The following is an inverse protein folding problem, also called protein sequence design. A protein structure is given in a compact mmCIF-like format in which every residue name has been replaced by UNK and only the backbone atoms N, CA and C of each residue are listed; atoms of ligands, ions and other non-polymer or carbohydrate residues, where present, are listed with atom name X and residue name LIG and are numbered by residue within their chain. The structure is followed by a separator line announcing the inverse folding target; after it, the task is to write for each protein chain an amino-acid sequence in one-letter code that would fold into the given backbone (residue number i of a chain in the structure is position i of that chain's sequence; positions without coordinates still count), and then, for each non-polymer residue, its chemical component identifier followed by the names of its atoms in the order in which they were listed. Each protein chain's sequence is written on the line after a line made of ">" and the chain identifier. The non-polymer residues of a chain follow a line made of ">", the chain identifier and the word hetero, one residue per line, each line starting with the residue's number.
data_IF_204957846806
#
_entry.id   IF_204957846806
#
_cell.length_a   1.000
_cell.length_b   1.000
_cell.length_c   1.000
_cell.angle_alpha   90.00
_cell.angle_beta   90.00
_cell.angle_gamma   90.00
#
_symmetry.space_group_name_H-M   'P 1'
#
loop_
_entity.id
_entity.type
_entity.pdbx_description
1 polymer ?
#
# COMPACT_ATOMS: atom_id res chain seq x y z
N UNK A 1 -4.43 -8.11 10.72
CA UNK A 1 -3.59 -9.18 10.75
C UNK A 1 -2.43 -8.24 11.17
N UNK A 2 -1.75 -8.43 12.20
CA UNK A 2 -0.03 -7.94 12.19
C UNK A 2 1.04 -9.12 12.51
N UNK A 3 2.05 -9.46 12.28
CA UNK A 3 2.76 -10.45 12.52
C UNK A 3 4.55 -9.19 12.81
N UNK A 4 4.95 -9.37 13.93
CA UNK A 4 6.20 -9.26 14.33
C UNK A 4 7.18 -9.97 13.37
N UNK A 5 8.03 -9.31 12.33
CA UNK A 5 9.14 -10.99 12.08
C UNK A 5 10.40 -10.56 12.81
N UNK A 6 10.42 -9.75 13.83
CA UNK A 6 11.42 -9.44 14.55
C UNK A 6 11.50 -10.59 15.45
N UNK A 7 11.51 -11.23 16.09
CA UNK A 7 10.95 -12.83 16.91
C UNK A 7 10.62 -13.95 16.26
N UNK A 8 11.40 -15.19 16.45
CA UNK A 8 11.30 -16.29 16.24
C UNK A 8 9.73 -16.98 15.76
N UNK A 9 9.32 -16.14 17.16
CA UNK A 9 7.63 -16.32 17.57
C UNK A 9 6.33 -16.34 16.30
N UNK A 10 6.96 -14.64 16.18
CA UNK A 10 6.27 -13.89 14.65
C UNK A 10 6.56 -14.37 13.25
N UNK A 11 8.19 -15.27 13.05
CA UNK A 11 8.50 -15.94 12.53
C UNK A 11 8.06 -16.99 12.42
N UNK A 12 7.80 -18.17 12.83
CA UNK A 12 6.96 -19.05 13.13
C UNK A 12 5.68 -18.91 12.62
N UNK A 13 4.72 -17.65 12.96
CA UNK A 13 3.33 -17.17 13.02
C UNK A 13 3.06 -17.04 11.41
N UNK A 14 4.39 -16.26 10.99
CA UNK A 14 4.62 -15.74 9.57
C UNK A 14 4.56 -16.84 8.46
N UNK A 15 5.45 -17.83 8.48
CA UNK A 15 5.38 -19.41 8.16
C UNK A 15 4.39 -19.79 8.14
N UNK A 16 3.60 -20.40 9.26
CA UNK A 16 2.30 -20.55 9.18
C UNK A 16 1.26 -19.97 8.64
N UNK A 17 1.45 -18.63 8.65
CA UNK A 17 0.10 -17.86 7.33
C UNK A 17 0.83 -17.99 6.03
N UNK A 18 1.96 -18.43 5.56
CA UNK A 18 2.38 -18.42 4.48
C UNK A 18 2.05 -20.05 4.18
N UNK A 19 1.89 -21.41 4.47
CA UNK A 19 1.68 -22.24 4.70
C UNK A 19 0.39 -22.15 4.38
N UNK A 20 -0.97 -21.12 5.09
CA UNK A 20 -1.97 -21.24 5.02
C UNK A 20 -2.70 -20.58 3.72
N UNK A 21 -1.75 -20.08 3.07
CA UNK A 21 -2.32 -19.18 1.86
C UNK A 21 -2.50 -20.69 0.73
N UNK A 22 -1.66 -21.45 0.74
CA UNK A 22 -1.65 -22.54 -0.13
C UNK A 22 -2.91 -23.69 -0.02
N UNK A 23 -3.51 -23.38 1.20
CA UNK A 23 -4.37 -24.53 1.95
C UNK A 23 -5.83 -24.17 1.70
N UNK A 24 -6.49 -22.97 0.98
CA UNK A 24 -7.81 -22.73 1.01
C UNK A 24 -8.12 -21.87 2.41
N UNK A 25 -7.75 -21.49 3.43
CA UNK A 25 -7.70 -21.01 4.72
C UNK A 25 -8.51 -19.62 4.13
N UNK A 26 -7.61 -18.77 3.29
CA UNK A 26 -7.69 -17.65 2.11
C UNK A 26 -9.25 -17.81 2.39
N UNK A 27 -10.02 -18.30 1.33
CA UNK A 27 -11.63 -18.79 1.49
C UNK A 27 -12.11 -18.95 2.68
N UNK A 28 -11.69 -19.69 4.02
CA UNK A 28 -12.55 -19.55 4.78
C UNK A 28 -12.62 -18.15 5.53
N UNK A 29 -11.32 -17.43 5.70
CA UNK A 29 -10.86 -16.22 6.01
C UNK A 29 -12.06 -15.23 5.44
N UNK A 30 -11.51 -15.10 3.69
CA UNK A 30 -12.55 -14.72 3.24
C UNK A 30 -14.49 -14.53 3.29
N UNK A 31 -14.66 -15.81 3.80
CA UNK A 31 -15.90 -15.94 4.02
C UNK A 31 -16.11 -15.21 5.26
N UNK A 32 -15.26 -15.51 6.58
CA UNK A 32 -15.71 -14.56 7.40
C UNK A 32 -15.33 -13.10 7.33
N UNK A 33 -14.62 -12.67 6.80
CA UNK A 33 -14.77 -10.91 6.85
C UNK A 33 -15.92 -10.78 5.93
N UNK A 34 -16.41 -11.45 5.01
CA UNK A 34 -17.72 -11.80 3.97
C UNK A 34 -19.10 -11.29 5.03
N UNK A 35 -18.82 -11.92 5.63
CA UNK A 35 -20.17 -12.01 6.82
C UNK A 35 -20.36 -11.03 8.22
N UNK A 36 -18.99 -10.22 8.45
CA UNK A 36 -18.81 -8.93 9.07
C UNK A 36 -18.96 -7.59 8.03
N UNK A 37 -18.90 -7.65 7.11
CA UNK A 37 -18.38 -6.52 6.22
C UNK A 37 -19.91 -5.90 6.34
N UNK A 38 -19.72 -4.63 6.63
CA UNK A 38 -20.89 -3.64 5.83
C UNK A 38 -20.43 -3.40 4.74
N UNK A 39 -21.15 -3.08 3.73
CA UNK A 39 -20.94 -2.52 2.36
C UNK A 39 -21.18 -0.93 2.61
N UNK A 40 -20.06 -0.40 1.33
CA UNK A 40 -20.43 0.98 1.45
C UNK A 40 -21.24 1.45 0.38
N UNK A 41 -21.23 2.87 0.17
CA UNK A 41 -22.37 3.41 -0.22
C UNK A 41 -21.91 3.25 -2.12
N UNK A 42 -20.89 3.38 -2.22
CA UNK A 42 -20.39 2.35 -3.33
C UNK A 42 -21.13 0.62 -3.88
N UNK A 43 -21.94 0.27 -2.61
CA UNK A 43 -22.02 -1.19 -2.99
C UNK A 43 -21.08 -2.32 -3.05
N UNK A 44 -19.91 -1.78 -2.28
CA UNK A 44 -18.59 -2.18 -2.48
C UNK A 44 -18.55 -2.64 -1.11
N UNK A 45 -17.33 -3.58 -0.68
CA UNK A 45 -16.74 -4.36 0.79
C UNK A 45 -15.97 -2.86 1.07
N UNK A 46 -16.02 -2.55 2.49
CA UNK A 46 -15.43 -1.44 2.80
C UNK A 46 -14.51 -2.09 3.40
N UNK A 47 -12.87 -0.67 2.89
CA UNK A 47 -11.58 -1.12 2.90
C UNK A 47 -11.30 0.07 3.83
N UNK A 48 -10.76 0.13 5.22
CA UNK A 48 -10.19 0.86 6.15
C UNK A 48 -8.27 0.92 6.01
N UNK A 49 -7.69 1.13 4.85
CA UNK A 49 -6.58 0.71 4.53
C UNK A 49 -5.60 1.89 5.25
N UNK A 50 -6.09 3.07 4.97
CA UNK A 50 -5.53 4.45 5.63
C UNK A 50 -5.22 4.54 6.80
N UNK A 51 -6.36 3.70 8.05
CA UNK A 51 -6.61 3.80 9.53
C UNK A 51 -5.70 2.36 9.31
N UNK A 52 -5.57 1.11 8.78
CA UNK A 52 -4.60 0.74 8.90
C UNK A 52 -3.10 0.95 8.69
N UNK A 53 -3.16 1.45 7.76
CA UNK A 53 -1.61 2.16 7.61
C UNK A 53 -1.28 2.63 8.64
N UNK A 54 -1.96 3.85 9.15
CA UNK A 54 -2.01 4.99 10.05
C UNK A 54 -1.43 3.81 11.71
N UNK A 55 -2.35 2.67 11.61
CA UNK A 55 -2.09 2.33 12.94
C UNK A 55 -0.58 1.20 12.75
N UNK A 56 -0.15 0.70 11.72
CA UNK A 56 0.89 0.02 11.36
C UNK A 56 2.00 1.14 11.86
N UNK A 57 2.57 2.08 11.18
CA UNK A 57 3.41 3.49 11.35
C UNK A 57 3.17 3.47 13.20
N UNK A 58 2.22 3.64 13.60
CA UNK A 58 2.24 4.15 15.13
C UNK A 58 2.55 2.71 15.97
N UNK A 59 2.48 1.73 15.25
CA UNK A 59 3.56 0.43 15.67
C UNK A 59 4.70 0.43 16.15
N UNK A 60 5.31 0.68 14.79
CA UNK A 60 6.60 0.79 14.61
C UNK A 60 7.03 2.21 15.07
N UNK A 61 6.54 3.24 15.66
CA UNK A 61 7.22 4.47 15.89
C UNK A 61 8.58 4.44 16.86
N UNK A 62 8.77 3.64 17.77
CA UNK A 62 9.52 3.29 18.99
C UNK A 62 10.83 2.52 18.10
N UNK A 63 10.54 1.88 17.21
CA UNK A 63 11.40 0.93 16.74
C UNK A 63 12.06 1.49 15.55
N UNK A 64 11.57 1.84 15.05
CA UNK A 64 11.44 2.09 12.87
C UNK A 64 11.51 0.87 12.67
N UNK A 65 11.16 0.49 11.23
CA UNK A 65 10.94 -0.98 10.56
C UNK A 65 10.13 -0.84 9.06
N UNK A 66 10.05 -1.98 8.70
CA UNK A 66 9.08 -1.66 7.58
C UNK A 66 7.99 -2.64 7.53
N UNK A 67 6.89 -2.34 7.42
CA UNK A 67 5.17 -2.51 7.48
C UNK A 67 4.81 -2.81 5.67
N UNK A 68 4.34 -3.99 6.06
CA UNK A 68 3.26 -4.28 4.73
C UNK A 68 2.00 -4.38 5.03
N UNK A 69 1.06 -3.34 3.81
CA UNK A 69 -0.18 -3.42 4.23
C UNK A 69 -0.42 -4.43 2.42
N UNK A 70 -1.42 -5.51 2.85
CA UNK A 70 -2.37 -5.99 2.09
C UNK A 70 -3.31 -6.15 1.45
N UNK A 71 -3.86 -5.99 0.29
CA UNK A 71 -5.14 -5.23 0.19
C UNK A 71 -5.79 -5.83 -1.30
N UNK A 72 -6.58 -6.03 -1.68
CA UNK A 72 -7.08 -6.11 -2.76
C UNK A 72 -8.61 -5.03 -3.32
N UNK A 73 -8.30 -3.98 -2.43
CA UNK A 73 -8.98 -2.60 -2.74
C UNK A 73 -8.41 -1.58 -2.06
N UNK A 74 -8.64 -0.03 -2.99
CA UNK A 74 -8.28 0.65 -2.38
C UNK A 74 -9.22 0.68 -0.75
N UNK A 75 -8.38 1.91 0.06
CA UNK A 75 -8.62 2.91 0.89
C UNK A 75 -10.23 3.55 0.44
N UNK A 76 -11.36 2.84 0.94
CA UNK A 76 -12.65 3.72 0.59
C UNK A 76 -13.44 3.93 2.14
N UNK A 77 -13.28 3.54 3.22
CA UNK A 77 -13.96 4.14 4.17
C UNK A 77 -12.75 4.31 5.70
N UNK A 78 -13.15 5.51 6.38
CA UNK A 78 -12.62 5.47 7.41
C UNK A 78 -11.22 7.23 6.71
N UNK A 79 -10.28 6.94 7.68
CA UNK A 79 -9.42 7.90 7.72
C UNK A 79 -8.27 7.44 6.38
N UNK A 80 -8.26 8.43 6.02
CA UNK A 80 -7.41 8.67 4.52
C UNK A 80 -8.44 7.31 3.29
N UNK A 81 -9.70 8.08 3.55
CA UNK A 81 -10.57 7.13 1.94
C UNK A 81 -10.08 7.76 1.25
N UNK A 82 -9.29 7.46 -0.07
CA UNK A 82 -9.59 7.94 -1.39
C UNK A 82 -10.60 7.86 -1.66
N UNK A 83 -10.94 8.72 -2.64
CA UNK A 83 -12.73 8.74 -3.43
C UNK A 83 -11.95 8.17 -4.94
N UNK A 84 -13.40 8.43 -5.41
CA UNK A 84 -13.34 6.70 -6.49
C UNK A 84 -12.88 8.18 -7.43
N UNK A 85 -12.05 7.99 -8.18
CA UNK A 85 -11.65 8.79 -9.49
C UNK A 85 -11.51 8.62 -10.89
N UNK A 86 -12.23 7.47 -11.12
CA UNK A 86 -12.52 6.95 -12.57
C UNK A 86 -13.37 8.25 -13.07
N UNK A 87 -13.00 8.59 -14.39
CA UNK A 87 -13.52 9.34 -14.85
C UNK A 87 -15.01 9.73 -15.19
N UNK A 88 -15.23 10.74 -14.87
CA UNK A 88 -16.69 11.04 -15.67
C UNK A 88 -15.66 11.59 -16.78
N UNK A 89 -15.29 10.75 -17.83
CA UNK A 89 -14.96 10.87 -19.23
C UNK A 89 -16.57 10.96 -19.97
N UNK A 90 -17.19 11.49 -19.95
CA UNK A 90 -18.11 11.86 -21.08
C UNK A 90 -17.33 11.04 -22.72
N UNK A 91 -18.03 9.63 -22.12
CA UNK A 91 -18.37 9.14 -23.35
C UNK A 91 -16.65 8.81 -24.94
N UNK A 92 -15.70 9.56 -24.59
CA UNK A 92 -14.75 8.97 -25.09
C UNK A 92 -13.62 7.98 -24.38
N UNK A 93 -13.58 6.64 -24.74
CA UNK A 93 -13.18 5.40 -23.93
C UNK A 93 -11.72 5.43 -25.26
N UNK A 94 -10.87 6.59 -24.62
CA UNK A 94 -9.82 6.68 -25.30
C UNK A 94 -9.08 5.04 -25.62
N UNK A 95 -9.35 4.22 -26.39
CA UNK A 95 -8.64 3.04 -26.79
C UNK A 95 -7.44 3.20 -26.75
N UNK A 96 -6.15 2.45 -25.48
CA UNK A 96 -4.92 2.26 -25.87
C UNK A 96 -4.17 3.24 -25.04
N UNK A 97 -4.72 4.32 -24.45
CA UNK A 97 -3.33 4.90 -23.71
C UNK A 97 -3.94 5.14 -22.15
N UNK A 98 -2.92 4.30 -21.72
CA UNK A 98 -2.34 4.60 -20.13
C UNK A 98 -2.95 5.67 -18.94
N UNK A 99 -4.19 5.67 -18.98
CA UNK A 99 -4.66 7.30 -18.03
C UNK A 99 -3.78 6.89 -16.50
N UNK A 100 -2.63 7.61 -16.61
CA UNK A 100 -1.61 8.12 -15.58
C UNK A 100 -2.40 8.83 -14.96
N UNK A 101 -3.13 8.17 -13.50
CA UNK A 101 -3.45 9.13 -12.46
C UNK A 101 -2.28 9.90 -11.73
N UNK A 102 -2.37 11.28 -11.15
CA UNK A 102 -1.47 12.10 -10.75
C UNK A 102 -1.59 11.56 -8.94
N UNK A 103 -0.95 11.23 -8.55
CA UNK A 103 -1.48 11.41 -7.10
C UNK A 103 -1.81 12.52 -6.19
N UNK A 104 -2.55 12.44 -5.67
CA UNK A 104 -3.67 13.63 -4.80
C UNK A 104 -2.22 14.34 -4.14
N UNK A 105 -0.93 14.04 -3.60
CA UNK A 105 -0.25 14.48 -2.68
C UNK A 105 0.25 15.29 -3.85
N UNK A 106 0.50 15.51 -4.90
CA UNK A 106 1.10 16.33 -6.06
C UNK A 106 0.51 16.84 -6.71
N UNK A 107 -1.11 16.98 -6.87
CA UNK A 107 -1.70 17.14 -7.71
C UNK A 107 -2.39 19.05 -7.40
N UNK A 108 -2.25 20.28 -8.22
CA UNK A 108 -2.03 21.48 -7.91
C UNK A 108 -3.33 22.35 -7.93
N UNK A 109 -4.46 20.97 -7.66
CA UNK A 109 -6.42 21.25 -7.52
C UNK A 109 -7.03 20.62 -6.81
N UNK A 110 -6.68 19.87 -6.04
CA UNK A 110 -7.82 19.11 -4.86
C UNK A 110 -8.27 19.63 -3.94
N UNK A 111 -9.43 19.71 -4.48
CA UNK A 111 -10.95 20.17 -3.02
C UNK A 111 -11.47 19.28 -2.56
N UNK A 112 -12.23 19.28 -1.59
CA UNK A 112 -13.09 18.47 -1.14
C UNK A 112 -12.30 17.23 -0.20
N UNK A 113 -12.94 16.18 -0.36
CA UNK A 113 -12.45 14.69 0.28
C UNK A 113 -11.30 14.58 -0.96
N UNK A 114 -11.20 14.42 -1.74
CA UNK A 114 -9.45 14.60 -2.04
C UNK A 114 -8.42 15.76 -1.56
N UNK A 115 -8.63 16.77 -0.96
CA UNK A 115 -7.30 17.43 -0.37
C UNK A 115 -7.73 16.69 1.28
N UNK A 116 -8.72 16.25 1.36
CA UNK A 116 -8.33 15.56 3.25
C UNK A 116 -7.61 14.13 2.82
N UNK A 117 -7.65 13.60 1.67
CA UNK A 117 -7.15 11.93 1.56
C UNK A 117 -5.33 12.83 0.96
N UNK A 118 -5.30 13.51 -0.04
CA UNK A 118 -3.91 14.13 0.40
C UNK A 118 -3.33 14.77 1.65
N UNK A 119 -3.78 15.61 2.01
CA UNK A 119 -2.96 15.90 3.32
C UNK A 119 -2.69 14.86 4.58
N UNK A 120 -3.52 13.50 4.77
CA UNK A 120 -3.56 12.69 4.92
C UNK A 120 -2.62 11.61 5.11
N UNK A 121 -2.03 11.36 4.04
CA UNK A 121 -1.16 10.71 3.11
C UNK A 121 0.07 11.25 3.19
N UNK A 122 0.05 12.56 3.36
CA UNK A 122 1.36 13.58 3.35
C UNK A 122 1.70 13.64 4.87
N UNK A 123 0.49 13.95 5.45
CA UNK A 123 1.19 13.88 7.18
C UNK A 123 1.26 12.38 7.70
N UNK A 124 0.85 11.30 7.03
CA UNK A 124 1.35 9.70 7.35
C UNK A 124 2.78 9.41 7.06
N UNK A 125 3.30 9.77 5.87
CA UNK A 125 4.01 10.41 4.86
C UNK A 125 5.36 10.92 5.65
N UNK A 126 5.43 12.13 6.06
CA UNK A 126 6.09 12.87 6.83
C UNK A 126 6.62 12.71 8.45
N UNK A 127 5.15 11.83 9.46
CA UNK A 127 5.80 10.78 10.21
C UNK A 127 6.51 9.61 9.88
N UNK A 128 6.49 9.03 9.05
CA UNK A 128 7.12 7.70 8.74
C UNK A 128 8.95 8.37 8.63
N UNK A 129 8.83 9.02 7.87
CA UNK A 129 9.87 9.28 7.30
C UNK A 129 10.78 10.18 8.77
N UNK A 130 10.23 10.81 9.73
CA UNK A 130 10.79 11.07 10.94
C UNK A 130 10.93 10.08 11.99
N UNK A 131 10.22 9.01 11.66
CA UNK A 131 10.79 8.12 13.26
C UNK A 131 11.18 6.67 12.12
N UNK A 132 11.83 6.73 11.42
CA UNK A 132 12.27 5.76 10.36
C UNK A 132 11.49 4.50 10.01
N UNK A 133 10.48 4.96 9.51
CA UNK A 133 9.30 3.73 8.99
C UNK A 133 8.50 3.68 7.35
N UNK A 134 9.35 2.37 7.01
CA UNK A 134 9.17 2.36 5.33
C UNK A 134 7.78 1.51 5.14
N UNK A 135 6.87 1.74 4.29
CA UNK A 135 5.73 1.68 4.24
C UNK A 135 5.80 1.17 2.55
N UNK A 136 5.57 -0.16 3.10
CA UNK A 136 4.74 -0.96 1.27
C UNK A 136 3.10 -1.32 1.37
N UNK A 137 2.99 -1.71 -0.03
CA UNK A 137 2.01 -1.60 -0.37
C UNK A 137 1.40 -2.55 -1.62
N UNK A 138 0.66 -3.86 -1.29
CA UNK A 138 0.56 -4.82 -1.77
C UNK A 138 -0.82 -4.62 -2.25
N UNK A 139 -1.20 -5.06 -3.51
CA UNK A 139 -2.53 -4.79 -3.97
C UNK A 139 -2.37 -6.52 -5.02
N UNK A 140 -3.32 -7.63 -4.46
CA UNK A 140 -3.39 -8.63 -5.23
C UNK A 140 -4.86 -8.31 -5.75
N UNK A 141 -5.31 -8.88 -6.98
CA UNK A 141 -6.63 -8.80 -8.32
C UNK A 141 -7.29 -10.01 -7.28
N UNK A 142 -8.17 -9.87 -7.01
CA UNK A 142 -9.52 -10.88 -6.39
C UNK A 142 -10.37 -11.00 -7.72
N UNK A 143 -10.04 -12.56 -7.68
CA UNK A 143 -10.98 -12.93 -9.08
C UNK A 143 -12.70 -12.85 -9.17
N UNK A 144 -12.80 -12.89 -7.81
CA UNK A 144 -14.28 -13.02 -7.34
C UNK A 144 -15.36 -12.19 -7.08
N UNK A 145 -14.38 -10.70 -7.22
CA UNK A 145 -14.77 -9.24 -7.05
C UNK A 145 -15.13 -8.60 -7.92
N UNK A 146 -15.79 -7.47 -8.34
CA UNK A 146 -15.59 -6.57 -9.60
C UNK A 146 -14.70 -6.15 -9.15
N UNK A 147 -13.92 -5.80 -10.56
CA UNK A 147 -12.55 -4.84 -10.89
C UNK A 147 -12.98 -3.77 -10.01
N UNK A 148 -12.12 -3.17 -9.02
CA UNK A 148 -12.33 -1.66 -8.91
C UNK A 148 -11.05 -0.90 -8.65
N UNK A 149 -11.36 0.16 -9.05
CA UNK A 149 -10.24 1.49 -9.30
C UNK A 149 -9.64 1.31 -7.78
N UNK A 150 -8.26 1.33 -7.72
CA UNK A 150 -7.18 0.78 -6.87
C UNK A 150 -6.37 2.57 -6.10
N UNK A 151 -6.40 3.21 -6.82
CA UNK A 151 -5.69 4.44 -6.96
C UNK A 151 -4.30 4.33 -6.52
N UNK A 152 -3.34 3.42 -7.41
CA UNK A 152 -2.14 3.36 -7.03
C UNK A 152 -1.07 4.25 -7.11
N UNK A 153 -1.52 5.49 -7.58
CA UNK A 153 -1.26 6.92 -7.94
C UNK A 153 -0.62 7.63 -6.35
N UNK A 154 -1.56 7.61 -5.86
CA UNK A 154 -1.65 8.32 -4.22
C UNK A 154 -1.01 7.05 -3.05
N UNK A 155 -0.75 5.84 -2.64
CA UNK A 155 -0.71 5.13 -2.13
C UNK A 155 0.61 4.78 -3.01
N UNK A 156 1.15 4.71 -4.08
CA UNK A 156 2.80 4.56 -4.53
C UNK A 156 3.51 5.85 -4.61
N UNK A 157 2.72 6.96 -4.10
CA UNK A 157 3.68 7.91 -3.53
C UNK A 157 4.17 8.51 -1.92
N UNK A 158 3.47 7.46 -0.92
CA UNK A 158 3.55 7.51 0.10
C UNK A 158 4.19 6.28 0.05
N UNK A 159 4.76 5.23 -0.68
CA UNK A 159 5.15 3.94 -0.61
C UNK A 159 6.77 4.89 -0.81
N UNK A 160 6.99 5.80 -1.89
CA UNK A 160 8.31 6.55 -2.60
C UNK A 160 8.93 7.07 -1.75
N UNK A 161 7.46 8.15 -1.03
CA UNK A 161 8.53 9.06 0.34
C UNK A 161 8.80 8.35 1.44
N UNK A 162 8.43 7.25 1.65
CA UNK A 162 8.59 6.19 2.90
C UNK A 162 9.75 4.99 2.50
N UNK A 163 10.02 5.22 1.18
CA UNK A 163 11.45 4.37 0.50
C UNK A 163 11.02 2.64 0.61
N UNK A 164 9.46 2.67 0.65
CA UNK A 164 8.63 1.07 0.17
C UNK A 164 8.63 0.97 -0.97
N UNK A 165 7.66 -0.22 -1.32
CA UNK A 165 7.27 -1.02 -2.53
C UNK A 165 6.28 -0.94 -2.47
N UNK A 166 5.75 -0.67 -4.28
CA UNK A 166 4.02 -0.81 -4.35
C UNK A 166 4.43 -1.80 -4.99
N UNK A 167 3.70 -3.01 -4.96
CA UNK A 167 3.71 -4.12 -5.97
C UNK A 167 1.57 -4.00 -6.30
N UNK A 168 1.72 -4.36 -7.52
CA UNK A 168 0.61 -5.03 -8.12
C UNK A 168 0.27 -6.15 -8.80
N UNK A 169 0.20 -6.97 -8.39
CA UNK A 169 -0.07 -8.49 -8.56
C UNK A 169 -1.14 -8.32 -9.48
N UNK A 170 -1.39 -8.78 -10.91
CA UNK A 170 -2.81 -8.89 -11.62
C UNK A 170 -2.61 -10.79 -12.41
N UNK A 171 -2.93 -11.73 -11.62
CA UNK A 171 -2.79 -12.68 -12.12
C UNK A 171 -4.31 -13.34 -11.70
N UNK A 172 -4.56 -14.38 -12.25
CA UNK A 172 -5.69 -14.84 -11.67
C UNK A 172 -5.62 -15.96 -10.81
N UNK A 173 -4.34 -16.91 -10.53
CA UNK A 173 -3.55 -17.49 -9.80
C UNK A 173 -2.59 -16.44 -8.93
N UNK A 174 -3.39 -15.16 -8.55
CA UNK A 174 -2.86 -14.18 -8.05
C UNK A 174 -1.87 -14.96 -6.54
N UNK A 175 -2.55 -16.01 -6.24
CA UNK A 175 -1.75 -16.89 -4.57
C UNK A 175 -0.25 -17.00 -4.66
N UNK A 176 0.16 -17.50 -5.95
CA UNK A 176 2.05 -18.10 -5.65
C UNK A 176 2.65 -16.67 -5.98
N UNK A 177 2.36 -15.87 -7.28
CA UNK A 177 2.82 -14.75 -6.66
C UNK A 177 2.55 -13.76 -6.11
N UNK A 178 1.82 -13.79 -5.05
CA UNK A 178 1.78 -13.13 -3.96
C UNK A 178 2.43 -14.10 -2.47
N UNK A 179 2.58 -14.89 -2.91
CA UNK A 179 3.48 -15.66 -1.81
C UNK A 179 5.09 -15.59 -2.25
N UNK A 180 5.77 -15.52 -3.41
CA UNK A 180 6.78 -15.33 -3.91
C UNK A 180 7.12 -13.78 -3.33
N UNK A 181 6.12 -12.86 -3.86
CA UNK A 181 6.27 -11.36 -3.36
C UNK A 181 6.96 -11.25 -1.70
N UNK A 182 5.92 -11.96 -0.86
CA UNK A 182 5.87 -11.59 0.31
C UNK A 182 7.24 -12.54 1.05
N UNK A 183 7.63 -13.79 0.38
CA UNK A 183 8.91 -14.57 0.99
C UNK A 183 10.20 -14.11 0.64
N UNK A 184 10.18 -12.88 -1.01
CA UNK A 184 11.27 -12.21 -1.40
C UNK A 184 11.56 -10.96 -0.11
N UNK A 185 10.18 -10.46 0.43
CA UNK A 185 10.54 -9.40 1.30
C UNK A 185 11.03 -10.13 2.53
N UNK A 186 10.51 -11.09 3.17
CA UNK A 186 11.26 -11.43 4.34
C UNK A 186 13.03 -12.01 4.04
N UNK A 187 13.11 -12.42 3.15
CA UNK A 187 14.76 -13.13 2.40
C UNK A 187 15.39 -12.04 2.09
N UNK A 188 14.88 -10.82 1.81
CA UNK A 188 15.86 -9.79 0.74
C UNK A 188 16.53 -8.74 2.00
N UNK A 189 18.29 -8.59 1.66
CA UNK A 189 18.73 -7.99 2.61
C UNK A 189 18.50 -6.45 2.48
N UNK A 190 17.97 -5.82 3.95
CA UNK A 190 17.48 -4.82 3.83
C UNK A 190 18.10 -3.67 5.01
N UNK A 191 18.55 -2.27 4.58
CA UNK A 191 18.71 -2.02 5.69
C UNK A 191 18.51 -1.03 5.81
N UNK A 192 18.37 -0.44 7.63
CA UNK A 192 17.30 0.53 7.49
C UNK A 192 17.95 1.83 8.16
N UNK A 193 17.35 2.84 8.42
CA UNK A 193 17.39 4.61 8.58
C UNK A 193 19.13 5.32 7.60
N UNK A 194 18.32 4.85 6.04
CA UNK A 194 20.21 4.90 5.45
C UNK A 194 19.91 6.13 5.23
N UNK A 195 21.44 6.83 5.64
CA UNK A 195 21.70 8.09 4.93
C UNK A 195 22.38 8.49 3.57
N UNK A 196 22.15 8.64 2.57
CA UNK A 196 23.15 8.87 1.45
C UNK A 196 23.70 9.75 1.45
N UNK A 197 25.27 9.76 1.14
CA UNK A 197 26.07 11.01 0.91
C UNK A 197 26.82 11.09 -0.17
N UNK A 198 26.63 11.82 -1.23
CA UNK A 198 27.13 12.07 -3.03
C UNK A 198 28.24 13.14 -2.45
N UNK A 199 30.16 12.80 -2.26
CA UNK A 199 30.95 13.49 -2.62
C UNK A 199 31.58 13.55 -3.31
N UNK A 200 31.44 15.17 -4.23
CA UNK A 200 32.07 15.43 -5.77
C UNK A 200 33.26 16.19 -5.50
N UNK A 201 34.24 16.07 -6.94
CA UNK A 201 35.54 16.58 -6.61
C UNK A 201 35.34 18.09 -6.88
N UNK A 202 35.83 19.12 -6.78
CA UNK A 202 36.34 20.39 -6.48
C UNK A 202 35.43 20.87 -8.35
N UNK A 203 34.14 21.28 -8.34
CA UNK A 203 33.81 21.85 -9.15
C UNK A 203 32.61 20.91 -9.64
N UNK A 204 32.53 19.88 -9.30
CA UNK A 204 30.98 19.58 -9.49
C UNK A 204 30.52 19.68 -8.32
N UNK A 205 29.16 19.92 -8.69
CA UNK A 205 27.84 20.06 -7.64
C UNK A 205 26.67 18.76 -8.10
N UNK A 206 26.15 18.21 -6.90
CA UNK A 206 24.99 17.14 -7.31
C UNK A 206 23.81 18.44 -7.57
N UNK A 207 23.19 18.20 -8.44
CA UNK A 207 21.97 18.96 -8.51
C UNK A 207 20.70 18.92 -8.11
N UNK A 208 20.71 17.18 -7.99
CA UNK A 208 18.78 16.57 -7.64
C UNK A 208 19.42 15.58 -7.45
N UNK A 209 18.36 14.69 -6.71
CA UNK A 209 18.35 13.30 -6.47
C UNK A 209 16.71 12.86 -6.64
N UNK A 210 16.48 12.21 -7.60
CA UNK A 210 15.43 11.13 -7.78
C UNK A 210 14.39 10.48 -7.15
#
# INVERSE_FOLDING_TARGET
>A
WTYDLSCDQGVAQWETFLQSLSGGEMNALYKLAKARNVYGHDGLMLSCGGAALQFLAHALETTGGRGTWISWRRPNYGAGKVPHRDEKTNGMRFQGTYVCSTPLQIRKNVTGEEKEAADFYDRLAKKCVKTHVCLDVVYHTNPDGPTAFLDMATLGELCRETCGKLTWIRAADWEEPLREELSHAAQSFVGYDAVFKVRTSQGLQVKAYL
#
